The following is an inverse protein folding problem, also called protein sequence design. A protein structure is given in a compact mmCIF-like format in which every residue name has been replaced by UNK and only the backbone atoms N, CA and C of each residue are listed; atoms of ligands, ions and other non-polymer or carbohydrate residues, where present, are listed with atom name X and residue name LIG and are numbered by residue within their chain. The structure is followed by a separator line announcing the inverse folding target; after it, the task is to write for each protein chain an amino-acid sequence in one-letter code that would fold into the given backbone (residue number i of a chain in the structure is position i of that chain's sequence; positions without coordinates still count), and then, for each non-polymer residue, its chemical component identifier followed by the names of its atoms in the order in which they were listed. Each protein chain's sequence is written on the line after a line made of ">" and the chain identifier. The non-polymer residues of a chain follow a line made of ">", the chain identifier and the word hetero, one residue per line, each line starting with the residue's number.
data_IF_842215845088
#
_entry.id   IF_842215845088
#
_cell.length_a   1.000
_cell.length_b   1.000
_cell.length_c   1.000
_cell.angle_alpha   90.00
_cell.angle_beta   90.00
_cell.angle_gamma   90.00
#
_symmetry.space_group_name_H-M   'P 1'
#
loop_
_entity.id
_entity.type
_entity.pdbx_description
1 polymer ?
#
# COMPACT_ATOMS: atom_id res chain seq x y z
N UNK A 1 -2.08 7.57 -9.73
CA UNK A 1 -3.32 7.88 -9.58
C UNK A 1 -3.90 9.17 -8.71
N UNK A 2 -2.49 9.65 -8.10
CA UNK A 2 -2.51 10.70 -6.72
C UNK A 2 -4.06 12.21 -7.37
N UNK A 3 -3.96 12.52 -8.61
CA UNK A 3 -4.82 13.40 -9.08
C UNK A 3 -6.88 12.71 -8.47
N UNK A 4 -6.90 11.25 -9.17
CA UNK A 4 -8.07 11.22 -8.72
C UNK A 4 -8.92 11.15 -7.07
N UNK A 5 -7.14 10.62 -6.76
CA UNK A 5 -7.02 10.33 -4.90
C UNK A 5 -7.32 11.94 -4.18
N UNK A 6 -6.96 12.84 -4.77
CA UNK A 6 -6.88 14.34 -4.56
C UNK A 6 -8.85 14.72 -4.35
N UNK A 7 -9.00 14.69 -5.96
CA UNK A 7 -10.03 15.21 -6.07
C UNK A 7 -11.62 13.96 -5.53
N UNK A 8 -11.20 12.66 -4.87
CA UNK A 8 -11.92 12.33 -4.56
C UNK A 8 -11.94 12.55 -3.01
N UNK A 9 -10.82 12.67 -2.13
CA UNK A 9 -10.57 13.42 -0.79
C UNK A 9 -11.70 14.98 -0.30
N UNK A 10 -11.24 15.98 -1.96
CA UNK A 10 -11.88 17.33 -1.53
C UNK A 10 -13.38 17.27 -1.97
N UNK A 11 -14.41 15.96 -2.57
CA UNK A 11 -15.44 15.88 -2.97
C UNK A 11 -15.51 15.72 -4.09
N UNK A 12 -14.57 16.51 -5.13
CA UNK A 12 -15.30 16.75 -6.64
C UNK A 12 -15.81 15.57 -7.21
N UNK A 13 -14.81 14.41 -6.88
CA UNK A 13 -15.48 13.48 -7.13
C UNK A 13 -16.25 12.66 -6.16
N UNK A 14 -17.65 12.29 -6.52
CA UNK A 14 -18.82 12.17 -5.21
C UNK A 14 -18.38 10.40 -5.58
N UNK A 15 -18.97 9.82 -4.20
CA UNK A 15 -18.95 8.41 -4.20
C UNK A 15 -20.11 7.71 -5.45
N UNK A 16 -21.09 8.39 -5.32
CA UNK A 16 -21.99 8.17 -6.59
C UNK A 16 -21.44 8.36 -7.98
N UNK A 17 -20.00 8.81 -8.15
CA UNK A 17 -19.99 8.73 -10.00
C UNK A 17 -18.95 7.66 -10.32
N UNK A 18 -19.29 7.65 -11.66
CA UNK A 18 -18.17 6.16 -12.53
C UNK A 18 -17.41 7.26 -12.87
N UNK A 19 -15.76 6.96 -12.53
CA UNK A 19 -14.88 7.34 -13.15
C UNK A 19 -13.78 6.78 -13.66
N UNK A 20 -13.57 6.53 -14.69
CA UNK A 20 -12.54 6.18 -15.30
C UNK A 20 -11.39 6.80 -15.39
N UNK A 21 -10.27 5.92 -15.46
CA UNK A 21 -8.73 6.02 -15.67
C UNK A 21 -8.62 5.24 -16.95
N UNK A 22 -7.38 6.44 -17.67
CA UNK A 22 -7.07 5.66 -18.82
C UNK A 22 -5.47 5.55 -18.58
N UNK A 23 -5.20 3.96 -18.70
CA UNK A 23 -3.40 3.99 -18.64
C UNK A 23 -2.55 3.90 -20.10
N UNK A 24 -1.89 4.86 -20.56
CA UNK A 24 -1.57 5.37 -21.59
C UNK A 24 -0.44 4.70 -21.84
N UNK A 25 0.47 3.79 -21.09
CA UNK A 25 1.41 2.78 -20.95
C UNK A 25 1.37 1.38 -20.32
N UNK A 26 2.31 0.53 -20.83
CA UNK A 26 1.99 -0.87 -20.07
C UNK A 26 3.05 -0.79 -18.79
N UNK A 27 2.44 -1.40 -17.72
CA UNK A 27 3.32 -1.40 -16.49
C UNK A 27 4.63 -1.77 -17.05
N UNK A 28 5.01 -2.65 -17.55
CA UNK A 28 6.44 -3.69 -18.38
C UNK A 28 7.58 -2.76 -18.07
N UNK A 29 6.86 -1.44 -19.11
CA UNK A 29 8.15 -0.56 -19.27
C UNK A 29 8.23 0.26 -18.74
N UNK A 30 8.06 0.24 -17.24
CA UNK A 30 8.78 0.78 -15.92
C UNK A 30 9.34 -0.48 -15.13
N UNK A 31 9.93 -1.65 -15.50
CA UNK A 31 10.46 -2.29 -14.37
C UNK A 31 11.31 -2.35 -13.43
N UNK A 32 12.43 -0.74 -14.36
CA UNK A 32 13.51 -1.12 -13.47
C UNK A 32 13.47 0.16 -12.55
N UNK A 33 12.28 0.84 -12.50
CA UNK A 33 11.60 1.94 -11.49
C UNK A 33 11.02 0.82 -10.37
N UNK A 34 10.24 0.15 -10.62
CA UNK A 34 9.49 -0.40 -10.04
C UNK A 34 10.82 -1.00 -8.94
N UNK A 35 11.49 -1.61 -9.51
CA UNK A 35 13.07 -2.70 -8.75
C UNK A 35 13.46 -1.63 -8.18
N UNK A 36 13.89 -0.21 -8.57
CA UNK A 36 14.65 0.33 -7.58
C UNK A 36 13.52 1.08 -6.48
N UNK A 37 12.18 0.87 -7.25
CA UNK A 37 11.49 1.67 -5.86
C UNK A 37 11.30 0.42 -4.28
N UNK A 38 11.17 -0.97 -4.86
CA UNK A 38 10.75 -1.63 -3.90
C UNK A 38 12.40 -1.45 -2.95
N UNK A 39 13.86 -1.62 -3.64
CA UNK A 39 14.88 -1.78 -2.81
C UNK A 39 15.30 -0.78 -2.30
N UNK A 40 14.44 0.42 -2.41
CA UNK A 40 14.63 1.67 -2.02
C UNK A 40 16.05 2.26 -2.54
N UNK A 41 16.44 2.18 -3.91
CA UNK A 41 17.49 2.48 -4.39
C UNK A 41 17.40 4.25 -5.61
N UNK A 42 16.63 4.25 -5.35
CA UNK A 42 15.86 5.57 -6.36
C UNK A 42 16.42 7.05 -5.53
N UNK A 43 17.35 7.72 -5.41
CA UNK A 43 18.20 8.57 -4.49
C UNK A 43 16.99 9.85 -3.94
N UNK A 44 15.76 10.17 -5.07
CA UNK A 44 15.00 11.50 -4.75
C UNK A 44 13.91 10.99 -4.79
N UNK A 45 13.48 9.34 -4.12
CA UNK A 45 12.19 8.79 -4.02
C UNK A 45 12.07 8.02 -2.83
N UNK A 46 11.50 8.52 -1.78
CA UNK A 46 11.31 7.66 -0.47
C UNK A 46 10.28 6.97 -0.96
N UNK A 47 10.37 5.26 -1.01
CA UNK A 47 9.62 4.61 -0.93
C UNK A 47 8.89 4.33 0.05
N UNK A 48 7.58 4.96 0.38
CA UNK A 48 6.76 4.59 1.60
C UNK A 48 6.12 3.16 1.42
N UNK A 49 5.94 2.39 0.04
CA UNK A 49 5.45 1.07 0.36
C UNK A 49 6.29 -0.01 -0.32
N UNK A 50 7.65 0.15 0.42
CA UNK A 50 8.57 -1.27 -0.33
C UNK A 50 8.43 -2.77 0.25
N UNK A 51 8.06 -3.40 -0.75
CA UNK A 51 8.05 -4.61 -0.76
C UNK A 51 9.64 -5.45 -0.39
N UNK A 52 10.32 -5.25 0.69
CA UNK A 52 11.45 -5.40 0.57
C UNK A 52 11.31 -7.30 1.11
N UNK A 53 12.33 -7.75 0.60
CA UNK A 53 13.20 -9.10 0.77
C UNK A 53 13.46 -9.41 2.21
N UNK A 54 12.62 -10.17 3.22
CA UNK A 54 12.94 -10.72 3.96
C UNK A 54 14.43 -11.72 4.13
N UNK A 55 15.64 -11.36 4.06
CA UNK A 55 16.73 -12.62 4.19
C UNK A 55 16.30 -13.61 5.75
N UNK A 56 16.24 -14.77 5.09
CA UNK A 56 16.12 -16.19 6.55
C UNK A 56 16.93 -16.65 6.30
N UNK A 57 17.92 -17.61 7.50
CA UNK A 57 17.98 -19.05 7.37
C UNK A 57 17.62 -20.14 6.67
N UNK A 58 18.29 -20.58 5.84
CA UNK A 58 17.84 -22.17 5.92
C UNK A 58 17.02 -23.08 7.00
N UNK A 59 16.17 -22.77 7.34
CA UNK A 59 15.69 -23.46 8.64
C UNK A 59 13.97 -23.21 8.60
N UNK A 60 13.37 -23.76 8.55
CA UNK A 60 11.95 -24.49 8.88
C UNK A 60 11.39 -23.75 9.85
N UNK A 61 11.45 -23.74 11.34
CA UNK A 61 11.35 -22.53 12.24
C UNK A 61 11.33 -21.12 11.93
N UNK A 62 12.21 -20.16 11.00
CA UNK A 62 13.13 -19.28 11.09
C UNK A 62 11.64 -18.96 10.28
N UNK A 63 11.66 -19.54 8.74
CA UNK A 63 10.25 -19.46 7.54
C UNK A 63 9.07 -19.52 8.77
N UNK A 64 8.60 -20.38 9.66
CA UNK A 64 7.43 -20.31 10.48
C UNK A 64 7.31 -19.12 10.94
N UNK A 65 8.03 -18.76 11.75
CA UNK A 65 8.25 -17.46 12.00
C UNK A 65 7.81 -16.13 11.84
N UNK A 66 8.66 -16.10 10.63
CA UNK A 66 8.06 -15.18 9.73
C UNK A 66 6.89 -14.73 9.39
N UNK A 67 6.71 -16.04 8.54
CA UNK A 67 5.21 -16.14 8.10
C UNK A 67 3.92 -15.52 9.42
N UNK A 68 4.27 -15.91 10.22
CA UNK A 68 3.32 -16.39 11.51
C UNK A 68 3.57 -14.51 12.08
N UNK A 69 4.64 -13.89 12.21
CA UNK A 69 4.75 -12.90 12.34
C UNK A 69 4.38 -11.50 11.37
N UNK A 70 4.20 -11.80 9.86
CA UNK A 70 3.58 -10.86 8.85
C UNK A 70 2.12 -11.05 9.40
N UNK A 71 1.37 -12.08 9.28
CA UNK A 71 0.12 -12.29 9.60
C UNK A 71 -0.51 -11.53 10.72
N UNK A 72 -0.02 -11.59 11.70
CA UNK A 72 -0.19 -10.75 13.19
C UNK A 72 -0.25 -9.26 13.08
N UNK A 73 1.17 -9.01 12.59
CA UNK A 73 1.08 -7.58 11.98
C UNK A 73 0.14 -6.78 11.08
N UNK A 74 -0.68 -7.78 9.86
CA UNK A 74 -1.83 -7.38 9.48
C UNK A 74 -2.97 -7.38 9.96
N UNK A 75 -2.90 -8.63 10.50
CA UNK A 75 -4.20 -8.29 11.92
C UNK A 75 -4.34 -7.37 12.75
N UNK A 76 -3.36 -6.85 13.33
CA UNK A 76 -3.19 -5.64 14.16
C UNK A 76 -3.66 -4.36 13.37
N UNK A 77 -3.06 -3.76 12.44
CA UNK A 77 -3.42 -3.45 11.81
C UNK A 77 -4.80 -2.75 11.13
N UNK A 78 -5.54 -4.19 10.93
CA UNK A 78 -6.83 -4.06 11.05
C UNK A 78 -7.84 -3.36 11.54
N UNK A 79 -7.17 -4.29 13.03
CA UNK A 79 -8.35 -3.61 14.45
C UNK A 79 -7.74 -2.16 14.45
N UNK A 80 -6.76 -1.84 14.28
CA UNK A 80 -6.30 -0.15 14.05
C UNK A 80 -7.19 0.56 13.65
N UNK A 81 -7.69 0.47 12.22
CA UNK A 81 -8.12 1.19 10.98
C UNK A 81 -9.44 1.49 11.88
N UNK A 82 -10.04 0.29 11.90
CA UNK A 82 -11.35 0.31 12.54
C UNK A 82 -11.53 1.07 13.66
N UNK A 83 -11.09 1.64 14.79
CA UNK A 83 -11.28 2.44 16.01
C UNK A 83 -10.86 3.52 15.06
N UNK A 84 -10.78 4.05 14.13
CA UNK A 84 -10.76 5.71 13.42
C UNK A 84 -11.77 5.80 12.87
N UNK A 85 -12.54 4.99 12.90
CA UNK A 85 -13.77 5.57 11.92
C UNK A 85 -15.23 5.75 12.77
N UNK A 86 -15.33 6.75 14.11
CA UNK A 86 -16.20 7.01 14.46
C UNK A 86 -16.39 8.51 14.85
N UNK A 87 -16.53 9.41 14.12
CA UNK A 87 -17.27 10.39 14.68
C UNK A 87 -18.71 10.64 14.84
N UNK A 88 -18.84 10.99 16.32
CA UNK A 88 -19.98 11.25 16.79
C UNK A 88 -21.01 11.91 16.30
N UNK A 89 -22.21 12.11 16.07
CA UNK A 89 -23.08 13.11 15.45
C UNK A 89 -24.57 12.30 15.07
N UNK A 90 -25.30 12.01 15.81
CA UNK A 90 -26.60 12.09 15.84
C UNK A 90 -27.20 13.30 17.29
N UNK A 91 -28.18 13.94 17.04
CA UNK A 91 -29.28 13.88 15.82
C UNK A 91 -29.59 14.89 14.86
#
# INVERSE_FOLDING_TARGET
>A
LAAAAKLAANGTIRPDQRVVVISTAHGLKFTDFKVGYQRNTLAEVKSRYPNLLIELPADVNAVRNAIQNRLDAEASTTFMDKKKGKPAGSP
#
